data_IF_309436139041
#
_entry.id   IF_309436139041
#
_cell.length_a   1.000
_cell.length_b   1.000
_cell.length_c   1.000
_cell.angle_alpha   90.00
_cell.angle_beta   90.00
_cell.angle_gamma   90.00
#
_symmetry.space_group_name_H-M   'P 1'
#
loop_
_entity.id
_entity.type
_entity.pdbx_description
1 polymer ?
#
# COMPACT_ATOMS: atom_id res chain seq x y z
N UNK A 1 -8.39 -11.13 -14.40
CA UNK A 1 -7.93 -10.67 -14.32
C UNK A 1 -7.30 -10.95 -12.80
N UNK A 2 -6.21 -11.34 -12.52
CA UNK A 2 -5.55 -11.98 -11.11
C UNK A 2 -4.36 -10.59 -10.93
N UNK A 3 -3.99 -10.36 -9.41
CA UNK A 3 -3.22 -9.19 -9.42
C UNK A 3 -1.74 -9.50 -10.44
N UNK A 4 -0.95 -10.63 -10.18
CA UNK A 4 -0.02 -10.71 -11.00
C UNK A 4 -0.13 -10.33 -12.62
N UNK A 5 -1.17 -10.67 -13.02
CA UNK A 5 -1.41 -10.79 -14.43
C UNK A 5 -1.81 -9.41 -14.62
N UNK A 6 -2.75 -8.29 -13.76
CA UNK A 6 -2.38 -7.00 -13.75
C UNK A 6 -0.70 -6.17 -13.69
N UNK A 7 -0.33 -6.65 -12.33
CA UNK A 7 1.26 -5.75 -12.46
C UNK A 7 1.89 -6.11 -13.58
N UNK A 8 1.81 -7.52 -14.60
CA UNK A 8 2.80 -8.06 -15.36
C UNK A 8 2.61 -7.11 -16.91
N UNK A 9 1.16 -7.00 -16.71
CA UNK A 9 0.61 -5.78 -18.13
C UNK A 9 0.89 -4.25 -17.62
N UNK A 10 1.46 -3.86 -16.52
CA UNK A 10 1.88 -2.46 -16.81
C UNK A 10 3.59 -2.84 -16.77
N UNK A 11 3.79 -1.79 -17.67
CA UNK A 11 5.31 -1.52 -18.16
C UNK A 11 6.37 -0.88 -17.19
N UNK A 12 5.59 0.12 -15.53
CA UNK A 12 6.83 0.93 -15.43
C UNK A 12 6.85 0.02 -14.50
N UNK A 13 6.42 -1.36 -13.97
CA UNK A 13 6.50 -1.61 -12.44
C UNK A 13 6.27 -3.38 -12.41
N UNK A 14 6.21 -4.07 -13.61
CA UNK A 14 6.36 -5.56 -14.23
C UNK A 14 7.51 -6.18 -13.67
N UNK A 15 8.59 -5.56 -14.42
CA UNK A 15 10.08 -6.14 -13.68
C UNK A 15 10.41 -6.19 -12.06
N UNK A 16 9.34 -5.40 -11.43
CA UNK A 16 9.25 -5.03 -9.75
C UNK A 16 8.64 -6.71 -9.34
N UNK A 17 7.60 -7.39 -9.67
CA UNK A 17 7.04 -8.42 -9.22
C UNK A 17 7.98 -9.45 -8.58
N UNK A 18 7.84 -9.00 -7.30
CA UNK A 18 8.27 -10.58 -6.74
C UNK A 18 7.41 -11.43 -5.70
N UNK A 19 7.80 -12.67 -5.36
CA UNK A 19 6.99 -14.11 -5.10
C UNK A 19 6.85 -13.33 -3.80
N UNK A 20 5.66 -13.91 -3.41
CA UNK A 20 4.89 -13.14 -1.67
C UNK A 20 5.37 -12.18 -1.63
N UNK A 21 5.64 -11.66 -0.38
CA UNK A 21 6.04 -10.84 0.24
C UNK A 21 7.62 -10.14 -0.04
N UNK A 22 8.08 -10.94 -0.89
CA UNK A 22 10.00 -10.61 -0.96
C UNK A 22 9.83 -8.63 -1.62
N UNK A 23 9.10 -8.39 -2.05
CA UNK A 23 9.65 -7.24 -2.33
C UNK A 23 9.30 -5.83 -1.37
N UNK A 24 8.63 -6.59 0.00
CA UNK A 24 8.79 -5.53 1.19
C UNK A 24 9.97 -5.47 1.89
N UNK A 25 11.06 -6.67 1.40
CA UNK A 25 12.15 -6.90 2.31
C UNK A 25 11.94 -7.01 3.78
N UNK A 26 12.70 -6.07 4.52
CA UNK A 26 12.83 -6.08 5.63
C UNK A 26 11.36 -5.63 6.57
N UNK A 27 10.40 -5.02 6.07
CA UNK A 27 9.27 -4.42 6.00
C UNK A 27 7.84 -5.97 6.08
N UNK A 28 8.32 -7.05 5.17
CA UNK A 28 7.72 -7.58 5.30
C UNK A 28 7.32 -8.55 6.43
N UNK A 29 7.88 -7.65 7.64
CA UNK A 29 7.64 -8.43 9.09
C UNK A 29 6.01 -7.49 9.30
N UNK A 30 5.87 -6.81 8.68
CA UNK A 30 4.46 -6.01 9.32
C UNK A 30 3.70 -6.37 8.81
N UNK A 31 3.59 -7.47 7.83
CA UNK A 31 2.01 -7.95 7.28
C UNK A 31 2.58 -9.61 7.98
N UNK A 32 1.33 -9.65 8.41
CA UNK A 32 0.86 -10.78 9.06
C UNK A 32 -0.28 -11.69 8.16
N UNK A 33 0.01 -12.87 7.69
CA UNK A 33 -0.71 -13.68 7.27
C UNK A 33 -1.09 -15.48 7.56
N UNK A 34 -2.27 -16.02 8.07
CA UNK A 34 -2.46 -17.23 8.37
C UNK A 34 -1.84 -17.97 7.03
N UNK A 35 -2.51 -17.87 5.82
CA UNK A 35 -2.36 -18.73 5.10
C UNK A 35 -0.84 -18.05 4.34
N UNK A 36 0.36 -18.46 4.43
CA UNK A 36 1.00 -17.71 3.25
C UNK A 36 1.62 -17.99 1.98
N UNK A 37 0.32 -19.43 1.60
CA UNK A 37 0.44 -19.89 0.37
C UNK A 37 -0.58 -18.64 -0.64
N UNK A 38 -1.27 -17.84 0.15
CA UNK A 38 -2.51 -17.18 -0.67
C UNK A 38 -1.29 -15.70 -0.92
N UNK A 39 -0.41 -15.52 -0.53
CA UNK A 39 0.41 -14.15 -0.88
C UNK A 39 0.92 -14.50 -2.13
N UNK A 40 0.41 -14.13 -2.93
CA UNK A 40 0.17 -14.46 -4.63
C UNK A 40 1.44 -13.55 -5.17
N UNK A 41 1.96 -12.44 -4.69
CA UNK A 41 3.10 -11.70 -5.05
C UNK A 41 2.94 -10.21 -4.57
N UNK A 42 4.22 -9.72 -4.45
CA UNK A 42 4.19 -7.61 -4.21
C UNK A 42 5.32 -7.55 -5.01
N UNK A 43 5.15 -6.35 -4.82
CA UNK A 43 5.84 -4.89 -5.44
C UNK A 43 6.14 -3.41 -4.47
N UNK A 44 7.17 -3.47 -5.17
CA UNK A 44 7.91 -1.91 -4.11
C UNK A 44 7.60 -0.87 -5.16
N UNK A 45 7.20 -0.25 -4.75
CA UNK A 45 5.57 0.66 -6.07
C UNK A 45 7.70 2.20 -5.51
N UNK A 46 7.75 2.37 -4.58
CA UNK A 46 8.71 3.65 -4.41
C UNK A 46 9.66 3.35 -5.29
N UNK A 47 10.26 2.06 -4.84
CA UNK A 47 11.76 2.07 -5.56
C UNK A 47 11.47 1.68 -6.67
N UNK A 48 10.54 0.89 -7.57
CA UNK A 48 10.74 0.36 -8.43
C UNK A 48 10.06 2.35 -9.69
N UNK A 49 9.47 3.05 -9.42
CA UNK A 49 9.17 4.12 -9.76
C UNK A 49 10.17 5.35 -9.71
N UNK A 50 11.13 5.08 -8.70
CA UNK A 50 11.80 6.20 -8.44
C UNK A 50 13.06 6.91 -9.34
N UNK A 51 13.26 6.00 -10.23
CA UNK A 51 13.81 6.21 -11.71
C UNK A 51 12.76 7.65 -12.22
N UNK A 52 11.82 7.02 -12.84
CA UNK A 52 10.44 7.64 -13.18
C UNK A 52 9.97 8.88 -12.63
N UNK A 53 9.81 8.78 -11.55
CA UNK A 53 8.99 9.96 -10.95
C UNK A 53 9.87 10.31 -9.80
N UNK A 54 11.25 10.77 -9.78
CA UNK A 54 12.11 10.93 -8.68
C UNK A 54 12.07 11.95 -7.54
N UNK A 55 10.86 13.20 -7.65
CA UNK A 55 10.62 13.61 -6.78
C UNK A 55 8.91 13.24 -6.28
N UNK A 56 8.24 12.79 -6.63
CA UNK A 56 7.02 12.12 -6.56
C UNK A 56 6.84 11.94 -4.97
N UNK A 57 6.19 12.00 -4.49
CA UNK A 57 5.59 11.26 -2.74
C UNK A 57 4.91 10.08 -3.20
N UNK A 58 6.06 9.36 -3.73
CA UNK A 58 5.59 8.27 -4.17
C UNK A 58 4.51 6.87 -2.70
N UNK A 59 3.67 6.00 -3.12
CA UNK A 59 3.32 5.16 -2.10
C UNK A 59 4.33 3.92 -2.49
N UNK A 60 4.64 3.24 -1.17
CA UNK A 60 5.72 2.25 -0.79
C UNK A 60 5.12 0.75 -1.40
N UNK A 61 4.36 0.18 -1.16
CA UNK A 61 4.02 -1.31 -1.74
C UNK A 61 2.57 -1.59 -2.01
N UNK A 62 2.41 -2.78 -2.57
CA UNK A 62 1.41 -3.20 -3.23
C UNK A 62 1.52 -4.69 -3.12
N UNK A 63 0.42 -5.57 -2.57
CA UNK A 63 0.87 -6.85 -2.48
C UNK A 63 -0.18 -7.37 -2.94
N UNK A 64 -0.79 -8.74 -3.62
CA UNK A 64 -2.13 -9.62 -3.74
C UNK A 64 -1.97 -10.76 -2.62
N UNK A 65 -3.09 -10.57 -2.12
CA UNK A 65 -3.85 -11.79 -1.37
C UNK A 65 -4.67 -12.11 -1.30
N UNK A 66 -5.00 -13.73 -1.52
CA UNK A 66 -5.88 -14.60 -2.53
C UNK A 66 -6.70 -13.82 -3.47
N UNK A 67 -7.91 -13.06 -3.71
CA UNK A 67 -8.23 -12.38 -4.46
C UNK A 67 -8.29 -11.03 -4.27
N UNK A 68 -7.46 -10.27 -2.99
CA UNK A 68 -7.88 -9.10 -2.83
C UNK A 68 -6.36 -8.39 -2.90
N UNK A 69 -6.31 -7.06 -3.05
CA UNK A 69 -5.22 -6.23 -3.21
C UNK A 69 -5.38 -5.40 -2.35
N UNK A 70 -3.80 -5.21 -1.42
CA UNK A 70 -3.15 -4.75 -0.27
C UNK A 70 -2.15 -3.28 -1.17
N UNK A 71 -2.82 -2.25 -1.01
CA UNK A 71 -1.65 -1.05 -0.67
C UNK A 71 -0.61 -1.00 0.29
N UNK A 72 0.33 -0.89 0.61
CA UNK A 72 0.48 -0.40 2.02
C UNK A 72 1.66 0.84 2.09
N UNK A 73 1.52 1.51 2.95
CA UNK A 73 2.64 2.60 3.49
C UNK A 73 2.92 2.23 4.39
N UNK A 74 4.42 2.50 4.85
CA UNK A 74 5.21 1.34 5.99
C UNK A 74 6.06 3.05 6.30
N UNK A 75 5.25 4.06 7.30
CA UNK A 75 5.77 5.42 7.65
C UNK A 75 6.03 5.57 9.06
N UNK A 76 6.23 6.57 9.45
CA UNK A 76 6.07 6.59 11.26
C UNK A 76 4.96 7.47 11.19
N UNK A 77 4.33 6.44 12.54
CA UNK A 77 2.82 6.64 12.69
C UNK A 77 2.70 8.35 14.02
N UNK A 78 3.01 9.40 13.30
CA UNK A 78 2.88 10.30 13.85
C UNK A 78 2.00 11.33 13.51
N UNK A 79 1.60 11.82 13.77
CA UNK A 79 -0.08 12.90 13.85
C UNK A 79 0.42 13.99 13.12
N UNK A 80 1.64 14.48 12.67
CA UNK A 80 2.23 15.46 11.69
C UNK A 80 2.78 14.63 10.52
N UNK A 81 2.31 13.63 10.21
CA UNK A 81 2.56 12.72 8.92
C UNK A 81 1.17 12.67 8.23
N UNK A 82 0.34 13.10 9.06
CA UNK A 82 -1.31 12.47 8.41
C UNK A 82 -1.62 13.22 6.80
N UNK A 83 -0.98 14.13 6.91
CA UNK A 83 -1.26 14.90 5.61
C UNK A 83 0.17 14.50 4.37
N UNK A 84 1.35 13.77 4.60
CA UNK A 84 2.15 12.76 3.90
C UNK A 84 1.46 11.80 3.30
N UNK A 85 0.87 11.59 4.40
CA UNK A 85 0.51 9.93 4.03
C UNK A 85 -0.75 10.24 3.23
N UNK A 86 -1.90 10.93 2.93
CA UNK A 86 -2.49 11.47 2.33
C UNK A 86 -1.93 12.22 0.80
N UNK A 87 -1.03 12.56 1.20
CA UNK A 87 -0.11 13.33 -0.06
C UNK A 87 0.57 11.90 -0.99
N UNK A 88 1.01 10.92 -0.28
CA UNK A 88 1.21 9.33 -0.85
C UNK A 88 0.22 9.07 -2.24
N UNK A 89 -0.97 8.85 -0.82
CA UNK A 89 -2.14 8.33 -1.23
C UNK A 89 -2.70 9.27 -2.77
N UNK A 90 -2.73 10.29 -2.72
CA UNK A 90 -3.19 11.29 -4.04
C UNK A 90 -1.86 10.31 -5.27
N UNK A 91 -0.93 10.81 -5.05
CA UNK A 91 0.15 10.10 -5.80
C UNK A 91 -0.33 9.23 -6.55
N UNK A 92 -0.70 8.00 -5.69
CA UNK A 92 -0.76 6.84 -5.68
C UNK A 92 -2.36 6.47 -6.93
N UNK A 93 -3.08 7.06 -6.65
CA UNK A 93 -4.23 7.20 -7.01
C UNK A 93 -4.37 7.96 -8.45
N UNK A 94 -3.23 9.41 -8.71
CA UNK A 94 -3.53 9.57 -10.19
C UNK A 94 -2.31 8.44 -11.11
N UNK A 95 -1.66 8.03 -10.07
CA UNK A 95 -0.92 6.86 -10.74
C UNK A 95 -1.01 5.52 -11.53
N UNK A 96 -2.33 5.16 -10.70
CA UNK A 96 -2.99 3.71 -10.73
C UNK A 96 -4.10 4.57 -12.04
N UNK A 97 -4.97 5.51 -11.83
CA UNK A 97 -5.70 5.98 -12.87
C UNK A 97 -4.75 6.30 -14.34
N UNK A 98 -3.71 6.18 -14.52
CA UNK A 98 -3.06 6.89 -15.41
C UNK A 98 -2.33 5.50 -15.97
N UNK A 99 -0.41 5.41 -15.47
CA UNK A 99 -0.18 4.16 -15.69
C UNK A 99 -0.52 3.09 -15.15
N UNK A 100 -0.93 2.86 -14.07
CA UNK A 100 -1.52 1.45 -13.24
C UNK A 100 -2.87 1.06 -13.68
N UNK A 101 -3.37 1.43 -14.64
CA UNK A 101 -4.83 1.19 -15.20
C UNK A 101 -4.88 -0.47 -15.12
N UNK A 102 -4.43 -1.34 -15.19
CA UNK A 102 -4.67 -2.84 -14.82
C UNK A 102 -4.61 -3.27 -13.09
N UNK A 103 -4.02 -2.41 -12.52
CA UNK A 103 -4.67 -2.69 -10.54
C UNK A 103 -6.01 -2.07 -10.70
N UNK A 104 -6.07 -0.67 -11.40
CA UNK A 104 -7.37 0.41 -11.30
C UNK A 104 -8.31 -0.68 -11.57
N UNK A 105 -8.76 -1.17 -12.59
CA UNK A 105 -9.37 -1.90 -13.00
C UNK A 105 -9.67 -2.92 -11.79
N UNK A 106 -9.02 -3.02 -10.87
CA UNK A 106 -9.11 -4.25 -9.51
C UNK A 106 -9.69 -3.53 -8.44
N UNK A 107 -9.84 -2.29 -8.58
CA UNK A 107 -9.94 -1.09 -7.26
C UNK A 107 -11.37 -1.43 -6.40
N UNK A 108 -12.12 -2.55 -6.99
CA UNK A 108 -13.01 -3.06 -5.90
C UNK A 108 -12.77 -4.16 -4.98
N UNK A 109 -11.30 -5.03 -5.58
CA UNK A 109 -10.56 -5.84 -4.51
C UNK A 109 -9.67 -4.99 -4.07
N UNK A 110 -9.60 -3.71 -3.73
CA UNK A 110 -8.40 -3.27 -3.19
C UNK A 110 -8.57 -2.08 -1.70
N UNK A 111 -7.28 -2.27 -1.58
CA UNK A 111 -7.63 -1.80 0.12
C UNK A 111 -6.25 -1.32 0.22
N UNK A 112 -6.66 -0.12 1.23
CA UNK A 112 -5.03 1.38 1.63
C UNK A 112 -4.67 1.38 3.06
N UNK A 113 -3.98 0.77 3.34
CA UNK A 113 -3.57 0.83 4.78
C UNK A 113 -1.78 1.31 4.84
N UNK A 114 -2.24 2.45 6.09
CA UNK A 114 -0.83 2.58 6.51
C UNK A 114 -0.74 2.21 7.72
N UNK A 115 0.57 1.50 7.50
CA UNK A 115 1.35 0.83 8.56
C UNK A 115 2.09 1.46 9.31
N UNK A 116 2.35 1.67 10.60
CA UNK A 116 3.43 2.35 11.52
C UNK A 116 4.86 1.76 11.32
N UNK A 117 5.86 2.25 10.76
CA UNK A 117 7.34 1.81 10.81
C UNK A 117 7.40 1.40 12.58
N UNK A 118 7.19 2.67 13.74
CA UNK A 118 7.66 2.40 14.94
C UNK A 118 6.20 2.21 15.52
N UNK A 119 6.54 3.10 17.12
CA UNK A 119 5.06 3.45 17.80
C UNK A 119 3.92 4.08 17.07
N UNK A 120 2.81 4.33 17.76
CA UNK A 120 2.13 5.31 16.81
C UNK A 120 1.61 6.01 18.10
N UNK A 121 1.56 7.55 17.72
CA UNK A 121 1.64 8.24 18.30
C UNK A 121 -0.67 8.49 18.55
N UNK A 122 -0.26 7.85 20.37
CA UNK A 122 -1.90 8.18 20.55
C UNK A 122 -2.84 9.08 19.67
N UNK A 123 -2.20 10.37 19.27
CA UNK A 123 -3.05 11.64 19.36
C UNK A 123 -3.84 11.38 18.18
N UNK A 124 -2.99 10.34 17.09
CA UNK A 124 -3.81 9.94 15.67
C UNK A 124 -5.30 9.59 15.87
N UNK A 125 -5.15 8.46 17.27
CA UNK A 125 -6.67 7.88 17.53
C UNK A 125 -7.37 8.88 18.08
N UNK A 126 -7.44 10.04 18.56
CA UNK A 126 -7.63 10.85 19.74
C UNK A 126 -8.45 11.82 18.86
N UNK A 127 -7.56 12.27 17.83
CA UNK A 127 -7.54 13.38 17.18
C UNK A 127 -8.45 13.17 16.07
N UNK A 128 -10.29 13.40 15.86
CA UNK A 128 -11.39 13.30 15.18
C UNK A 128 -10.96 13.61 14.20
N UNK A 129 -10.29 15.26 13.60
CA UNK A 129 -9.29 15.42 12.64
C UNK A 129 -8.67 14.33 11.44
N UNK A 130 -7.69 14.09 12.09
CA UNK A 130 -7.09 13.27 11.76
C UNK A 130 -7.62 11.86 11.39
N UNK A 131 -8.11 11.42 11.75
CA UNK A 131 -9.14 10.16 11.90
C UNK A 131 -10.39 10.68 10.22
N UNK A 132 -10.82 11.60 10.74
CA UNK A 132 -12.57 12.39 9.24
C UNK A 132 -11.25 12.39 7.70
N UNK A 133 -9.97 12.74 7.98
CA UNK A 133 -8.98 13.34 7.11
C UNK A 133 -8.54 11.76 6.49
N UNK A 134 -8.17 10.71 6.95
CA UNK A 134 -7.70 9.44 6.49
C UNK A 134 -9.10 8.50 5.72
N UNK A 135 -10.21 8.41 6.61
CA UNK A 135 -11.24 7.91 6.45
C UNK A 135 -11.97 8.75 4.95
N UNK A 136 -12.13 10.12 4.68
CA UNK A 136 -12.35 10.45 3.36
C UNK A 136 -11.49 9.93 2.28
N UNK A 137 -10.13 9.50 2.22
CA UNK A 137 -9.33 9.47 1.44
C UNK A 137 -9.24 7.37 1.54
N UNK A 138 -9.90 6.74 2.10
CA UNK A 138 -10.44 4.99 2.68
C UNK A 138 -8.92 4.81 3.02
N UNK A 139 -8.25 5.59 3.57
CA UNK A 139 -6.85 5.00 4.20
C UNK A 139 -7.25 4.81 5.25
N UNK A 140 -7.05 3.06 5.77
CA UNK A 140 -6.96 2.53 6.99
C UNK A 140 -5.92 2.79 8.07
N UNK A 141 -6.01 2.75 9.48
CA UNK A 141 -4.67 2.62 10.47
C UNK A 141 -4.14 4.36 10.53
N UNK A 142 -3.11 4.25 10.94
CA UNK A 142 -1.94 3.54 11.32
C UNK A 142 -2.31 2.12 12.43
N UNK A 143 -1.77 1.39 11.61
CA UNK A 143 -1.61 -0.16 12.45
C UNK A 143 -0.36 -0.07 12.69
N UNK A 144 -0.07 -1.02 13.32
CA UNK A 144 1.85 -1.51 13.95
C UNK A 144 2.17 -2.60 13.36
N UNK A 145 0.35 -3.74 12.59
CA UNK A 145 0.99 -4.88 11.37
C UNK A 145 -0.47 -4.44 10.98
N UNK A 146 -0.06 -5.08 9.56
CA UNK A 146 -1.46 -5.82 8.33
C UNK A 146 -1.65 -6.87 8.76
N UNK A 147 -2.92 -7.32 8.89
CA UNK A 147 -3.38 -8.44 9.18
C UNK A 147 -4.05 -9.15 7.71
N UNK A 148 -3.38 -9.80 6.74
CA UNK A 148 -4.12 -9.74 5.23
C UNK A 148 -5.81 -10.18 5.26
N UNK A 149 -5.80 -11.37 6.29
CA UNK A 149 -7.38 -12.42 6.45
C UNK A 149 -8.21 -11.11 7.06
N UNK A 150 -7.91 -9.81 7.24
CA UNK A 150 -8.86 -9.32 8.61
C UNK A 150 -9.35 -8.68 7.25
N UNK A 151 -8.36 -7.86 6.54
CA UNK A 151 -8.85 -6.51 5.44
C UNK A 151 -10.11 -6.93 4.43
N UNK A 152 -11.22 -6.45 4.52
CA UNK A 152 -12.64 -6.82 3.97
C UNK A 152 -12.08 -6.09 2.82
#
# INVERSE_FOLDING_TARGET
MNFRDAVKNIPEIKNCLKDGLQALGRNSNKIKALTKRALVGSVDIDTCLKNVYPNASRWDYVFGYKHKICYVEVHQGKASEVENIVKKFMWLRQWLESSGRNLENLKELSSYHWVSSGRTDPAIRKNIRYQRRLAQNGIRGPSSSLYADSVL
#
